data_IF_467912761748
#
_entry.id   IF_467912761748
#
_cell.length_a   1.000
_cell.length_b   1.000
_cell.length_c   1.000
_cell.angle_alpha   90.00
_cell.angle_beta   90.00
_cell.angle_gamma   90.00
#
_symmetry.space_group_name_H-M   'P 1'
#
loop_
_entity.id
_entity.type
_entity.pdbx_description
1 polymer ?
#
# COMPACT_ATOMS: atom_id res chain seq x y z
N UNK A 1 -4.65 -3.59 6.93
CA UNK A 1 -3.53 -3.02 6.66
C UNK A 1 -2.70 -4.08 6.26
N UNK A 2 -1.45 -3.33 6.00
CA UNK A 2 -0.26 -4.33 5.31
C UNK A 2 0.28 -5.60 6.10
N UNK A 3 0.54 -5.11 7.61
CA UNK A 3 0.45 -6.15 8.16
C UNK A 3 -0.19 -7.65 8.42
N UNK A 4 -1.11 -7.17 8.43
CA UNK A 4 -2.69 -8.38 8.24
C UNK A 4 -1.93 -9.01 6.70
N UNK A 5 -1.77 -8.31 5.78
CA UNK A 5 -1.36 -9.04 4.55
C UNK A 5 -0.65 -9.88 4.25
N UNK A 6 0.68 -9.32 5.25
CA UNK A 6 1.72 -10.24 5.16
C UNK A 6 1.70 -11.36 6.26
N UNK A 7 0.91 -10.93 7.44
CA UNK A 7 0.62 -12.16 8.11
C UNK A 7 -0.33 -13.18 7.65
N UNK A 8 -1.04 -12.76 6.38
CA UNK A 8 -1.66 -13.85 5.20
C UNK A 8 -3.57 -14.11 6.12
N UNK A 9 -3.48 -13.09 6.77
CA UNK A 9 -5.54 -12.59 7.33
C UNK A 9 -5.73 -11.59 6.39
N UNK A 10 -5.15 -10.59 5.49
CA UNK A 10 -6.14 -9.88 4.47
C UNK A 10 -5.43 -10.23 3.46
N UNK A 11 -6.23 -10.01 2.21
CA UNK A 11 -5.74 -9.81 0.93
C UNK A 11 -6.22 -11.79 0.64
N UNK A 12 -5.36 -11.47 -0.80
CA UNK A 12 -5.51 -12.96 -1.22
C UNK A 12 -4.80 -13.72 -1.22
N UNK A 13 -3.11 -13.58 -0.16
CA UNK A 13 -2.34 -14.43 0.15
C UNK A 13 -2.63 -15.03 1.35
N UNK A 14 -3.08 -15.86 1.82
CA UNK A 14 -3.13 -16.87 2.83
C UNK A 14 -1.65 -17.39 3.32
N UNK A 15 -1.10 -17.01 3.35
CA UNK A 15 0.31 -17.56 3.64
C UNK A 15 1.27 -16.40 4.45
N UNK A 16 2.02 -16.74 5.21
CA UNK A 16 2.87 -15.90 6.02
C UNK A 16 4.08 -15.15 5.08
N UNK A 17 4.39 -14.21 5.50
CA UNK A 17 5.09 -13.52 4.48
C UNK A 17 6.58 -13.15 4.98
N UNK A 18 7.93 -13.48 4.23
CA UNK A 18 8.78 -13.67 5.42
C UNK A 18 9.51 -12.00 4.69
N UNK A 19 8.78 -10.93 3.93
CA UNK A 19 9.30 -9.25 4.39
C UNK A 19 8.43 -8.78 5.08
N UNK A 20 7.73 -9.54 5.79
CA UNK A 20 7.13 -8.71 7.42
C UNK A 20 8.13 -8.42 8.53
N UNK A 21 8.72 -9.39 8.73
CA UNK A 21 10.58 -8.79 9.54
C UNK A 21 11.16 -7.90 9.19
N UNK A 22 11.56 -7.70 7.64
CA UNK A 22 11.96 -6.15 7.19
C UNK A 22 11.50 -5.44 7.27
N UNK A 23 10.07 -5.21 6.67
CA UNK A 23 9.14 -4.08 6.96
C UNK A 23 8.59 -3.96 8.44
N UNK A 24 8.58 -4.09 8.96
CA UNK A 24 8.29 -3.66 10.28
C UNK A 24 9.05 -4.74 11.88
N UNK A 25 9.05 -3.88 12.98
CA UNK A 25 9.42 -4.57 14.13
C UNK A 25 8.06 -5.16 14.97
N UNK A 26 7.96 -6.01 15.54
CA UNK A 26 6.96 -6.25 16.44
C UNK A 26 7.09 -5.52 17.53
N UNK A 27 5.84 -5.22 18.50
CA UNK A 27 5.15 -4.46 19.26
C UNK A 27 6.23 -4.40 20.61
N UNK A 28 6.81 -3.56 20.83
CA UNK A 28 7.42 -3.58 22.24
C UNK A 28 6.89 -4.00 23.36
N UNK A 29 5.43 -4.07 23.64
CA UNK A 29 4.94 -4.51 24.89
C UNK A 29 4.38 -6.02 24.73
N UNK A 30 4.66 -6.42 23.66
CA UNK A 30 4.09 -8.19 23.42
C UNK A 30 4.83 -8.61 22.31
N UNK A 31 6.35 -8.45 21.47
CA UNK A 31 6.71 -9.14 20.73
C UNK A 31 5.55 -9.83 19.56
N UNK A 32 4.72 -9.26 19.38
CA UNK A 32 3.54 -9.22 18.07
C UNK A 32 3.94 -8.28 17.19
N UNK A 33 3.51 -9.06 15.75
CA UNK A 33 3.50 -7.95 14.81
C UNK A 33 1.58 -7.43 14.63
N UNK A 34 1.46 -5.73 14.73
CA UNK A 34 0.18 -5.41 14.86
C UNK A 34 0.36 -4.35 14.34
N UNK A 35 -0.43 -4.08 13.08
CA UNK A 35 -0.46 -2.80 12.24
C UNK A 35 -1.89 -1.75 12.79
N UNK A 36 -0.86 -0.35 12.50
CA UNK A 36 -2.14 0.33 13.50
C UNK A 36 -2.94 0.90 12.11
N UNK A 37 -4.57 0.67 12.55
CA UNK A 37 -5.83 0.67 11.40
C UNK A 37 -5.33 2.11 11.38
N UNK A 38 -5.63 2.24 9.92
CA UNK A 38 -6.10 3.17 8.91
C UNK A 38 -7.02 3.92 8.93
N UNK A 39 -7.29 4.77 8.29
CA UNK A 39 -8.79 5.62 8.34
C UNK A 39 -9.60 5.42 9.35
N UNK A 40 -9.00 5.48 10.67
CA UNK A 40 -9.93 6.22 11.55
C UNK A 40 -9.94 7.61 12.14
N UNK A 41 -11.13 7.90 12.87
CA UNK A 41 -11.53 9.36 13.26
C UNK A 41 -10.74 10.08 14.49
N UNK A 42 -10.63 11.11 14.04
CA UNK A 42 -9.45 12.13 15.26
C UNK A 42 -9.82 11.44 16.49
N UNK A 43 -10.79 10.97 16.94
CA UNK A 43 -11.29 10.36 18.34
C UNK A 43 -10.21 9.63 18.89
N UNK A 44 -10.32 8.70 17.55
CA UNK A 44 -9.64 7.61 17.87
C UNK A 44 -8.35 7.31 18.13
N UNK A 45 -7.15 8.65 18.37
CA UNK A 45 -5.85 8.77 17.81
C UNK A 45 -5.12 8.73 19.05
N UNK A 46 -5.44 8.77 20.65
CA UNK A 46 -4.90 7.86 21.58
C UNK A 46 -4.80 6.16 21.88
N UNK A 47 -5.96 5.19 20.59
CA UNK A 47 -6.13 4.28 21.11
C UNK A 47 -5.03 3.32 20.87
N UNK A 48 -4.17 3.85 20.32
CA UNK A 48 -3.00 2.80 19.49
C UNK A 48 -1.81 3.73 20.30
N UNK A 49 -1.46 3.09 21.06
CA UNK A 49 0.21 4.16 21.78
C UNK A 49 1.14 3.11 21.35
N UNK A 50 2.06 3.76 21.06
CA UNK A 50 3.35 2.98 20.17
C UNK A 50 4.16 1.99 20.82
N UNK A 51 3.68 1.79 21.56
CA UNK A 51 4.24 0.10 22.65
C UNK A 51 3.46 -0.82 22.00
N UNK A 52 2.61 -0.59 21.45
CA UNK A 52 1.10 -1.49 21.32
C UNK A 52 1.17 -1.78 19.70
N UNK A 53 1.67 -1.12 18.91
CA UNK A 53 1.64 -0.87 17.19
C UNK A 53 3.32 -1.58 16.87
N UNK A 54 3.06 -1.93 15.89
CA UNK A 54 4.34 -2.57 15.14
C UNK A 54 4.81 -0.94 14.43
N UNK A 55 6.31 -0.65 14.27
CA UNK A 55 7.08 0.19 13.92
C UNK A 55 7.69 -0.22 13.14
N UNK A 56 8.20 0.56 11.84
CA UNK A 56 8.79 0.53 10.29
C UNK A 56 10.20 -0.10 11.07
N UNK A 57 10.93 -1.24 10.41
CA UNK A 57 12.25 -1.88 11.17
C UNK A 57 13.33 -0.84 11.00
N UNK A 58 14.80 -1.30 11.27
CA UNK A 58 15.86 -0.89 11.59
C UNK A 58 16.10 -0.49 9.96
N UNK A 59 16.18 -1.35 9.17
CA UNK A 59 16.26 -1.62 7.88
C UNK A 59 16.20 0.13 7.24
N UNK A 60 14.30 -0.22 7.05
CA UNK A 60 14.30 1.18 6.78
C UNK A 60 14.36 2.70 7.33
N UNK A 61 14.69 2.26 8.80
CA UNK A 61 15.05 3.44 9.11
C UNK A 61 16.33 4.13 9.55
N UNK A 62 17.40 2.83 8.66
CA UNK A 62 18.74 3.29 8.31
C UNK A 62 18.91 4.83 7.76
N UNK A 63 19.70 5.64 7.98
CA UNK A 63 19.68 7.26 7.20
C UNK A 63 20.79 6.77 6.29
N UNK A 64 21.44 5.61 5.56
CA UNK A 64 21.79 5.42 4.40
C UNK A 64 21.25 4.15 3.79
N UNK A 65 20.12 3.76 4.22
CA UNK A 65 18.99 2.97 3.47
C UNK A 65 18.88 3.63 2.23
N UNK A 66 19.61 2.74 0.84
CA UNK A 66 19.92 3.00 -0.42
C UNK A 66 17.98 2.62 -1.20
N UNK A 67 17.23 3.30 -2.04
CA UNK A 67 16.17 3.01 -2.51
C UNK A 67 16.48 3.46 -4.27
N UNK A 68 16.09 2.07 -4.89
CA UNK A 68 16.03 2.04 -5.78
C UNK A 68 14.46 2.60 -6.65
N UNK A 69 14.61 3.43 -7.40
CA UNK A 69 13.12 4.13 -8.54
C UNK A 69 12.64 3.63 -9.22
N UNK A 70 13.56 2.42 -10.12
CA UNK A 70 12.95 1.30 -10.81
C UNK A 70 13.90 0.23 -10.68
N UNK A 71 12.36 -0.68 -10.03
CA UNK A 71 13.11 -2.26 -9.39
C UNK A 71 12.67 -3.60 -10.51
N UNK A 72 13.77 -4.70 -10.55
CA UNK A 72 13.89 -5.72 -11.28
C UNK A 72 12.23 -6.24 -10.79
N UNK A 73 12.03 -6.44 -10.09
CA UNK A 73 10.72 -7.13 -9.60
C UNK A 73 9.47 -5.87 -10.07
N UNK A 74 9.53 -4.22 -9.82
CA UNK A 74 8.50 -4.08 -10.63
C UNK A 74 8.62 -4.24 -12.10
N UNK A 75 9.82 -4.21 -12.78
CA UNK A 75 9.45 -4.53 -14.31
C UNK A 75 8.77 -6.03 -14.41
N UNK A 76 9.20 -7.51 -13.51
CA UNK A 76 9.05 -8.76 -14.06
C UNK A 76 7.42 -8.51 -13.38
N UNK A 77 6.67 -8.18 -12.51
CA UNK A 77 5.25 -7.63 -12.73
C UNK A 77 4.56 -6.60 -13.79
N UNK A 78 4.97 -5.71 -14.17
CA UNK A 78 4.62 -4.99 -15.36
C UNK A 78 4.81 -6.18 -16.76
N UNK A 79 5.73 -6.77 -17.00
CA UNK A 79 5.95 -7.74 -18.20
C UNK A 79 4.82 -8.98 -17.84
N UNK A 80 4.50 -9.32 -16.76
CA UNK A 80 3.67 -10.19 -16.09
C UNK A 80 2.39 -9.75 -16.58
N UNK A 81 2.02 -8.80 -15.73
CA UNK A 81 0.63 -7.95 -16.91
C UNK A 81 0.69 -7.79 -18.07
N UNK A 82 1.52 -7.26 -18.83
CA UNK A 82 1.52 -7.16 -20.25
C UNK A 82 1.25 -8.70 -20.87
N UNK A 83 1.99 -9.75 -20.74
CA UNK A 83 1.65 -10.96 -21.10
C UNK A 83 0.40 -11.90 -20.40
N UNK A 84 -0.49 -11.19 -20.24
CA UNK A 84 -1.62 -11.99 -19.63
C UNK A 84 -1.58 -12.92 -17.79
N UNK A 85 -0.80 -11.84 -17.17
CA UNK A 85 -0.44 -12.69 -15.81
C UNK A 85 0.03 -13.90 -16.23
N UNK A 86 1.38 -13.70 -16.90
CA UNK A 86 2.53 -14.56 -17.03
C UNK A 86 2.60 -15.05 -15.79
N UNK A 87 2.73 -16.55 -15.27
CA UNK A 87 3.10 -17.15 -14.68
C UNK A 87 4.79 -16.77 -14.29
N UNK A 88 5.85 -17.37 -15.30
CA UNK A 88 7.25 -17.15 -15.03
C UNK A 88 7.68 -15.53 -14.49
N UNK A 89 6.94 -14.52 -15.18
CA UNK A 89 7.20 -13.38 -14.95
C UNK A 89 6.89 -12.80 -13.30
N UNK A 90 5.37 -13.43 -13.04
CA UNK A 90 4.92 -13.06 -11.47
C UNK A 90 5.90 -13.66 -10.35
N UNK A 91 6.38 -14.75 -10.72
CA UNK A 91 7.50 -15.95 -9.68
C UNK A 91 8.61 -15.01 -9.94
N UNK A 92 9.19 -14.79 -10.76
CA UNK A 92 10.36 -13.54 -11.04
C UNK A 92 10.00 -12.53 -10.85
N UNK A 93 9.07 -11.71 -10.27
CA UNK A 93 8.99 -10.43 -9.67
C UNK A 93 8.95 -10.60 -7.94
N UNK A 94 8.48 -12.00 -7.66
CA UNK A 94 8.07 -11.95 -6.14
C UNK A 94 9.20 -12.50 -5.70
N UNK A 95 10.04 -13.16 -6.35
CA UNK A 95 11.76 -13.83 -6.00
C UNK A 95 11.87 -12.28 -5.91
N UNK A 96 12.33 -11.48 -7.00
CA UNK A 96 13.48 -10.61 -6.77
C UNK A 96 13.19 -9.75 -5.80
N UNK A 97 11.38 -9.46 -5.34
CA UNK A 97 11.10 -8.19 -4.03
C UNK A 97 11.81 -9.09 -2.86
N UNK A 98 11.43 -10.33 -2.47
CA UNK A 98 11.75 -11.23 -1.86
C UNK A 98 13.46 -11.22 -1.37
N UNK A 99 14.33 -11.26 -1.84
CA UNK A 99 15.82 -11.05 -2.48
C UNK A 99 16.50 -9.99 -1.97
N UNK A 100 15.47 -8.70 -2.29
CA UNK A 100 15.61 -7.56 -2.58
C UNK A 100 16.19 -6.92 -0.67
N UNK A 101 14.63 -7.43 -0.05
CA UNK A 101 14.94 -7.50 1.59
C UNK A 101 15.73 -8.51 2.03
N UNK A 102 16.61 -9.36 1.14
CA UNK A 102 17.54 -10.42 2.06
C UNK A 102 16.90 -11.19 2.43
N UNK A 103 15.94 -12.13 2.29
CA UNK A 103 14.94 -12.96 2.82
C UNK A 103 16.02 -14.63 1.99
N UNK A 104 16.27 -15.30 2.63
CA UNK A 104 16.84 -16.26 2.51
C UNK A 104 16.49 -17.05 1.48
N UNK A 105 17.28 -17.96 0.20
CA UNK A 105 17.00 -19.16 -0.82
C UNK A 105 16.05 -19.61 -0.32
N UNK A 106 16.40 -20.19 0.49
CA UNK A 106 15.35 -21.24 1.14
C UNK A 106 14.00 -21.16 1.70
N UNK A 107 13.94 -20.09 2.54
CA UNK A 107 12.53 -19.01 2.73
C UNK A 107 12.04 -18.57 1.43
N UNK A 108 12.30 -18.17 0.46
CA UNK A 108 12.15 -17.59 -0.99
C UNK A 108 11.37 -19.30 -1.73
N UNK A 109 12.53 -20.27 -2.19
CA UNK A 109 11.68 -21.60 -2.27
C UNK A 109 10.63 -21.85 -1.62
N UNK A 110 10.23 -21.87 -0.49
CA UNK A 110 9.48 -22.22 0.47
C UNK A 110 8.12 -21.08 0.27
N UNK A 111 8.39 -19.97 0.11
CA UNK A 111 7.21 -18.98 0.01
C UNK A 111 6.52 -19.39 -1.55
N UNK A 112 7.25 -18.99 -2.79
CA UNK A 112 6.91 -19.16 -3.94
C UNK A 112 6.12 -20.37 -3.86
N UNK A 113 6.27 -21.85 -3.24
CA UNK A 113 5.92 -23.06 -3.34
C UNK A 113 4.61 -23.21 -2.65
N UNK A 114 4.35 -22.10 -2.04
CA UNK A 114 2.92 -22.28 -1.74
C UNK A 114 2.23 -20.40 -2.60
N UNK A 115 2.96 -19.67 -3.49
CA UNK A 115 2.15 -18.64 -3.81
C UNK A 115 1.20 -19.06 -4.88
N UNK A 116 -0.16 -18.55 -4.72
CA UNK A 116 -1.34 -18.75 -5.53
C UNK A 116 -0.87 -18.55 -7.02
N UNK A 117 -1.67 -19.03 -8.02
CA UNK A 117 -0.99 -19.10 -8.90
C UNK A 117 -1.28 -17.05 -9.93
N UNK A 118 -0.21 -17.04 -10.85
CA UNK A 118 -1.05 -15.63 -11.51
C UNK A 118 -2.40 -15.47 -11.65
N UNK A 119 -2.80 -14.53 -11.53
CA UNK A 119 -3.84 -13.74 -11.88
C UNK A 119 -3.92 -12.02 -12.03
N UNK A 120 -5.01 -11.39 -12.30
CA UNK A 120 -4.82 -9.78 -11.79
C UNK A 120 -4.76 -9.41 -10.30
N UNK A 121 -5.38 -10.10 -9.89
CA UNK A 121 -5.52 -9.83 -8.20
C UNK A 121 -3.99 -10.09 -7.27
N UNK A 122 -3.25 -11.41 -7.60
CA UNK A 122 -2.33 -11.76 -7.13
C UNK A 122 -0.83 -11.18 -7.72
N UNK A 123 -1.03 -10.82 -8.87
CA UNK A 123 0.05 -10.65 -9.70
C UNK A 123 0.19 -8.71 -9.42
N UNK A 124 -1.13 -7.94 -9.10
CA UNK A 124 -1.07 -6.41 -8.65
C UNK A 124 -1.20 -6.33 -7.33
N UNK A 125 -1.39 -7.59 -6.25
CA UNK A 125 -0.88 -7.55 -5.00
C UNK A 125 0.18 -7.65 -4.65
N UNK A 126 1.14 -8.43 -5.43
CA UNK A 126 2.60 -8.71 -5.07
C UNK A 126 3.28 -7.35 -5.56
N UNK A 127 2.88 -6.81 -6.90
CA UNK A 127 3.39 -5.61 -6.89
C UNK A 127 3.39 -4.44 -6.14
N UNK A 128 2.17 -4.58 -5.35
CA UNK A 128 1.95 -3.36 -4.22
C UNK A 128 2.86 -3.80 -3.12
N UNK A 129 2.89 -5.18 -2.70
CA UNK A 129 4.04 -5.26 -1.58
C UNK A 129 5.16 -4.76 -1.90
N UNK A 130 5.66 -5.56 -3.24
CA UNK A 130 7.06 -5.17 -3.01
C UNK A 130 7.25 -3.19 -3.48
N UNK A 131 6.54 -2.70 -3.89
CA UNK A 131 6.24 -1.36 -3.65
C UNK A 131 6.55 -0.43 -2.74
N UNK A 132 6.95 -1.16 -1.72
CA UNK A 132 6.43 -0.66 0.09
C UNK A 132 7.13 0.58 0.31
N UNK A 133 8.18 1.11 -0.33
CA UNK A 133 9.28 2.10 -0.16
C UNK A 133 8.66 2.92 -1.16
N UNK A 134 8.38 2.95 -2.35
CA UNK A 134 8.11 3.43 -3.35
C UNK A 134 6.13 4.11 -3.64
N UNK A 135 5.90 4.79 -2.82
CA UNK A 135 4.55 5.07 -2.43
C UNK A 135 3.55 5.99 -3.31
N UNK A 136 4.39 6.94 -4.14
CA UNK A 136 4.06 7.38 -5.33
C UNK A 136 3.68 6.39 -7.16
N UNK A 137 4.54 5.50 -7.01
CA UNK A 137 4.24 4.57 -7.41
C UNK A 137 3.18 3.62 -7.55
N UNK A 138 3.08 3.27 -5.89
CA UNK A 138 2.08 2.16 -5.56
C UNK A 138 0.96 3.01 -5.51
N UNK A 139 0.30 4.47 -5.49
CA UNK A 139 -0.77 4.73 -5.35
C UNK A 139 -0.76 5.14 -7.27
N UNK A 140 0.02 5.33 -7.95
CA UNK A 140 -0.30 5.45 -9.08
C UNK A 140 -1.14 3.98 -9.60
N UNK A 141 -0.26 2.52 -9.38
CA UNK A 141 -0.57 1.66 -9.67
C UNK A 141 -2.46 1.26 -9.10
N UNK A 142 -2.63 1.96 -7.71
CA UNK A 142 -3.90 1.51 -7.12
C UNK A 142 -5.17 2.71 -8.16
N UNK A 143 -4.59 3.60 -8.72
CA UNK A 143 -5.77 4.34 -9.44
C UNK A 143 -5.41 3.77 -10.86
N UNK A 144 -4.56 3.39 -11.49
CA UNK A 144 -4.49 2.87 -12.65
C UNK A 144 -5.77 1.44 -12.60
N UNK A 145 -5.71 1.12 -11.27
CA UNK A 145 -5.58 -1.20 -11.84
C UNK A 145 -6.82 -1.01 -11.09
N UNK A 146 -7.32 -0.08 -9.81
CA UNK A 146 -7.98 -0.49 -8.56
C UNK A 146 -7.55 -1.49 -7.21
N UNK A 147 -6.32 -2.00 -7.78
CA UNK A 147 -5.53 -3.34 -7.14
C UNK A 147 -4.94 -2.22 -5.84
N UNK A 148 -4.31 -3.04 -4.90
CA UNK A 148 -4.72 -4.35 -4.26
C UNK A 148 -6.66 -4.10 -3.57
N UNK A 149 -7.35 -5.34 -3.85
CA UNK A 149 -8.42 -4.67 -3.45
C UNK A 149 -9.29 -4.99 -1.71
N UNK A 150 -8.32 -5.09 -0.97
CA UNK A 150 -8.18 -5.51 0.66
C UNK A 150 -7.52 -4.01 0.58
N UNK A 151 -7.77 -2.73 0.46
CA UNK A 151 -7.23 -1.57 0.75
C UNK A 151 -8.79 -1.02 1.21
N UNK A 152 -8.69 -0.26 2.48
CA UNK A 152 -10.04 0.01 3.02
C UNK A 152 -10.98 1.08 2.15
N UNK A 153 -11.83 0.90 2.29
CA UNK A 153 -13.50 1.72 1.33
C UNK A 153 -14.48 2.21 2.64
N UNK A 154 -14.66 3.24 1.53
CA UNK A 154 -16.11 4.33 2.49
C UNK A 154 -17.20 3.03 2.66
N UNK A 155 -17.46 2.94 4.38
CA UNK A 155 -18.53 2.44 5.13
C UNK A 155 -17.41 0.84 5.76
N UNK A 156 -16.45 0.82 5.52
CA UNK A 156 -15.53 -0.87 5.59
C UNK A 156 -15.31 -0.58 7.36
N UNK A 157 -15.73 -1.70 8.29
CA UNK A 157 -15.08 -1.29 9.60
C UNK A 157 -13.33 -1.27 9.28
N UNK A 158 -13.02 -0.16 10.30
CA UNK A 158 -11.66 -0.02 10.26
C UNK A 158 -11.21 -0.51 11.73
N UNK A 159 -11.99 -1.00 12.44
CA UNK A 159 -11.70 -1.19 13.76
C UNK A 159 -12.67 -1.42 14.82
N UNK A 160 -12.70 -2.44 15.94
CA UNK A 160 -13.62 -2.77 16.29
C UNK A 160 -12.97 -3.51 17.86
N UNK A 161 -13.56 -3.04 19.36
CA UNK A 161 -12.43 -3.31 20.37
C UNK A 161 -13.42 -2.75 21.46
N UNK A 162 -12.59 -3.01 22.79
CA UNK A 162 -13.34 -1.72 23.97
C UNK A 162 -12.85 -0.65 23.91
N UNK A 163 -13.48 0.32 24.07
CA UNK A 163 -13.00 2.01 25.20
C UNK A 163 -13.82 2.32 26.33
N UNK A 164 -12.74 2.58 27.07
CA UNK A 164 -13.88 2.85 28.58
C UNK A 164 -14.65 1.78 28.80
N UNK A 165 -14.08 0.71 28.97
CA UNK A 165 -15.42 -0.36 28.84
C UNK A 165 -16.64 -0.82 27.96
N UNK A 166 -16.39 0.15 27.34
CA UNK A 166 -17.88 -0.53 26.03
C UNK A 166 -17.15 -0.60 24.95
N UNK A 167 -17.61 -1.34 24.11
CA UNK A 167 -17.62 -1.77 23.13
C UNK A 167 -17.81 -0.44 21.87
N UNK A 168 -16.97 -0.56 20.88
CA UNK A 168 -16.75 1.02 19.95
C UNK A 168 -16.54 -0.23 18.69
N UNK A 169 -17.16 0.33 17.63
CA UNK A 169 -16.84 -0.35 16.33
C UNK A 169 -16.50 1.51 15.52
N UNK A 170 -15.28 1.46 14.64
CA UNK A 170 -15.14 2.57 13.89
C UNK A 170 -15.29 1.87 12.51
N UNK A 171 -16.11 2.75 11.81
CA UNK A 171 -15.86 2.82 10.43
C UNK A 171 -15.52 4.00 9.73
N UNK A 172 -14.87 3.50 8.50
CA UNK A 172 -14.33 4.34 7.86
C UNK A 172 -15.53 5.21 6.82
N UNK A 173 -14.70 6.76 7.56
CA UNK A 173 -15.57 7.90 6.59
C UNK A 173 -14.54 8.60 6.46
N UNK A 174 -14.54 9.47 4.54
CA UNK A 174 -13.16 9.97 4.11
C UNK A 174 -14.00 11.38 4.41
N UNK A 175 -12.75 12.25 5.21
CA UNK A 175 -12.96 13.43 4.92
C UNK A 175 -13.39 14.58 3.86
N UNK A 176 -12.94 13.83 2.91
CA UNK A 176 -12.96 14.37 1.08
C UNK A 176 -13.18 13.10 0.11
N UNK A 177 -14.22 13.32 -0.68
CA UNK A 177 -14.59 12.75 -1.43
C UNK A 177 -15.43 11.48 -0.93
N UNK A 178 -15.38 10.49 -1.60
CA UNK A 178 -15.83 9.26 -1.50
C UNK A 178 -14.74 8.04 -1.73
N UNK A 179 -14.17 8.01 -2.38
CA UNK A 179 -12.70 6.61 -3.09
C UNK A 179 -11.54 7.22 -2.26
N UNK A 180 -10.30 6.69 -2.86
CA UNK A 180 -8.81 6.88 -2.76
C UNK A 180 -8.50 8.11 -4.13
N UNK A 181 -7.74 9.40 -3.80
CA UNK A 181 -7.94 10.61 -4.59
C UNK A 181 -7.73 10.26 -5.90
N UNK A 182 -7.53 10.93 -6.29
CA UNK A 182 -7.49 10.62 -7.86
C UNK A 182 -6.18 11.28 -8.60
N UNK A 183 -5.72 12.83 -7.91
CA UNK A 183 -4.97 13.63 -7.91
C UNK A 183 -4.48 14.53 -6.85
N UNK A 184 -3.65 15.13 -6.94
CA UNK A 184 -2.85 16.46 -5.71
C UNK A 184 -3.82 17.76 -6.54
N UNK A 185 -4.20 18.61 -5.60
CA UNK A 185 -4.50 19.80 -5.93
C UNK A 185 -2.94 20.59 -6.78
N UNK A 186 -3.21 21.97 -7.30
CA UNK A 186 -2.48 22.68 -7.33
C UNK A 186 -1.97 23.24 -6.07
N UNK A 187 -0.71 23.82 -5.92
CA UNK A 187 -0.10 24.23 -4.92
C UNK A 187 -0.70 25.80 -5.10
N UNK A 188 -0.94 26.37 -3.41
CA UNK A 188 -2.05 27.68 -3.58
C UNK A 188 -0.79 28.59 -4.65
N UNK A 189 0.47 28.73 -4.34
CA UNK A 189 0.97 29.61 -5.29
C UNK A 189 1.03 29.51 -7.12
N UNK A 190 1.05 28.47 -7.42
CA UNK A 190 0.49 28.76 -8.68
C UNK A 190 -1.34 29.07 -9.16
N UNK A 191 -1.58 29.23 -8.06
CA UNK A 191 -3.43 29.60 -8.16
C UNK A 191 -3.15 30.94 -8.23
N UNK A 192 -2.08 31.67 -7.17
CA UNK A 192 -1.88 33.39 -6.78
C UNK A 192 -0.96 33.83 -8.13
N UNK A 193 0.29 33.29 -8.31
CA UNK A 193 0.78 34.00 -8.93
C UNK A 193 1.63 33.54 -10.52
N UNK A 194 0.42 32.53 -11.06
CA UNK A 194 0.33 31.79 -12.49
C UNK A 194 -0.86 31.62 -12.77
N UNK A 195 -2.10 32.53 -12.49
CA UNK A 195 -3.36 32.38 -12.82
C UNK A 195 -3.60 31.87 -14.07
N UNK A 196 -3.18 32.27 -15.09
CA UNK A 196 -3.53 32.50 -16.77
C UNK A 196 -3.54 30.37 -16.87
N UNK A 197 -1.91 30.44 -16.57
CA UNK A 197 -1.68 29.18 -16.96
C UNK A 197 -2.38 28.27 -16.12
N UNK A 198 -2.44 28.26 -14.82
CA UNK A 198 -3.24 27.57 -13.95
C UNK A 198 -4.97 27.05 -15.20
N UNK A 199 -5.36 28.03 -14.82
CA UNK A 199 -6.97 28.35 -15.89
C UNK A 199 -7.09 27.77 -17.08
N UNK A 200 -5.79 27.71 -18.16
CA UNK A 200 -5.79 26.98 -19.06
C UNK A 200 -5.45 25.29 -18.69
N UNK A 201 -5.00 25.25 -17.92
CA UNK A 201 -4.98 23.88 -17.74
C UNK A 201 -6.25 23.27 -16.99
N UNK A 202 -7.41 23.77 -16.60
CA UNK A 202 -8.22 23.66 -15.79
C UNK A 202 -9.20 23.06 -16.76
N UNK A 203 -8.97 23.99 -17.40
CA UNK A 203 -10.10 24.02 -18.94
C UNK A 203 -9.82 22.87 -19.47
N UNK A 204 -8.45 21.72 -19.80
CA UNK A 204 -8.39 20.65 -20.03
C UNK A 204 -8.42 19.53 -19.39
N UNK A 205 -8.02 19.72 -18.26
CA UNK A 205 -8.42 18.74 -17.50
C UNK A 205 -9.65 18.55 -16.37
N UNK A 206 -10.56 19.62 -16.26
CA UNK A 206 -11.55 20.01 -15.47
C UNK A 206 -10.79 20.35 -13.99
N UNK A 207 -11.92 20.57 -12.85
CA UNK A 207 -11.67 21.30 -11.79
C UNK A 207 -10.71 20.66 -10.92
N UNK A 208 -9.78 21.80 -10.35
CA UNK A 208 -8.87 21.38 -9.06
C UNK A 208 -9.60 21.07 -8.29
N UNK A 209 -10.10 19.59 -8.03
CA UNK A 209 -10.47 18.80 -6.85
C UNK A 209 -9.52 17.72 -7.04
N UNK A 210 -9.62 17.11 -5.80
CA UNK A 210 -9.11 15.34 -5.37
C UNK A 210 -9.53 14.18 -6.16
N UNK A 211 -10.77 14.66 -6.83
CA UNK A 211 -11.58 13.53 -7.26
C UNK A 211 -11.53 13.69 -8.71
N UNK A 212 -10.82 14.68 -9.56
CA UNK A 212 -10.64 14.92 -10.57
C UNK A 212 -9.48 13.89 -11.09
N UNK A 213 -10.11 12.68 -12.32
CA UNK A 213 -9.25 12.04 -13.12
C UNK A 213 -8.15 12.51 -13.85
N UNK A 214 -6.79 12.00 -13.34
CA UNK A 214 -6.22 12.43 -14.61
C UNK A 214 -6.43 11.11 -15.66
N UNK A 215 -5.54 12.17 -16.77
CA UNK A 215 -5.81 11.59 -18.01
C UNK A 215 -5.24 10.46 -18.72
N UNK A 216 -4.70 9.49 -18.03
CA UNK A 216 -4.16 7.89 -17.72
C UNK A 216 -5.16 7.03 -16.49
N UNK A 217 -5.86 7.80 -16.35
CA UNK A 217 -6.82 7.11 -14.93
C UNK A 217 -7.94 7.00 -15.11
N UNK A 218 -8.09 6.39 -16.23
CA UNK A 218 -9.89 5.93 -17.00
C UNK A 218 -10.23 4.79 -16.54
#
# INVERSE_FOLDING_TARGET
MIIETLQGSRGPFKIADPRLSKFAKPTSSGNVYYGQPYGLPLAAGNLFPVDKISLPSDIINAADYGEVLVEYAEVAFILAENNNWDQSNYEKGVRASLEKWSVSSDEVATYLSKLPAANKENVLSQKYLALFNQSIESWSEIRRTGYPLFLIKKGDITWTGTVEGKPVTYTFTPEVGNTIPSRLVYPLKEQSTNKTNYQSALSRQGDDVISTKLWWNK
#
